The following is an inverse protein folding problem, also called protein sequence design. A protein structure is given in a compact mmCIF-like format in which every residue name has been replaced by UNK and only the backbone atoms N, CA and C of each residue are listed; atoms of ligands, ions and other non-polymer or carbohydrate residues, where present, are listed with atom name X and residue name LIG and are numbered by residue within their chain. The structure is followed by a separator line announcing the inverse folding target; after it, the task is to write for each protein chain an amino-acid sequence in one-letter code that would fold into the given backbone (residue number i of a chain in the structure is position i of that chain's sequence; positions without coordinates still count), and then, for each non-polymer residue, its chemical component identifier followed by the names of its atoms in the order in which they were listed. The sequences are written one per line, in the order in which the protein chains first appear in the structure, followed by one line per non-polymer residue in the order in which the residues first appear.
data_IF_194073506390
#
_entry.id   IF_194073506390
#
_cell.length_a   1.000
_cell.length_b   1.000
_cell.length_c   1.000
_cell.angle_alpha   90.00
_cell.angle_beta   90.00
_cell.angle_gamma   90.00
#
_symmetry.space_group_name_H-M   'P 1'
#
loop_
_entity.id
_entity.type
_entity.pdbx_description
1 polymer ?
#
# COMPACT_ATOMS: atom_id res chain seq x y z
N UNK A 1 -2.65 -19.74 -17.47
CA UNK A 1 -2.38 -18.14 -17.81
C UNK A 1 -2.06 -17.40 -16.70
N UNK A 2 -0.91 -17.00 -16.70
CA UNK A 2 -0.53 -15.98 -15.71
C UNK A 2 -1.65 -14.75 -15.23
N UNK A 3 -1.72 -14.67 -13.81
CA UNK A 3 -2.67 -13.12 -13.62
C UNK A 3 -1.67 -12.23 -13.63
N UNK A 4 -2.47 -11.10 -15.16
CA UNK A 4 -1.40 -9.84 -14.91
C UNK A 4 -0.82 -9.53 -13.97
N UNK A 5 0.68 -9.10 -13.77
CA UNK A 5 0.97 -8.41 -12.33
C UNK A 5 0.39 -7.15 -12.16
N UNK A 6 -0.46 -7.18 -10.70
CA UNK A 6 -0.97 -6.08 -10.68
C UNK A 6 -0.09 -4.79 -10.44
N UNK A 7 -0.86 -3.71 -10.71
CA UNK A 7 0.27 -2.04 -10.32
C UNK A 7 -0.80 -2.12 -9.19
N UNK A 8 -0.10 -1.98 -8.05
CA UNK A 8 -0.05 -1.95 -6.60
C UNK A 8 -0.24 -0.56 -6.37
N UNK A 9 0.48 0.32 -7.46
CA UNK A 9 0.16 1.81 -6.86
C UNK A 9 -0.77 2.73 -7.84
N UNK A 10 -1.48 2.18 -9.08
CA UNK A 10 -2.73 2.52 -9.39
C UNK A 10 -3.54 2.11 -8.63
N UNK A 11 -3.80 0.80 -8.22
CA UNK A 11 -4.83 0.10 -7.12
C UNK A 11 -5.10 0.83 -5.62
N UNK A 12 -3.45 0.84 -5.30
CA UNK A 12 -3.71 1.62 -3.82
C UNK A 12 -4.01 3.09 -3.89
N UNK A 13 -3.35 4.09 -4.92
CA UNK A 13 -4.45 5.35 -5.12
C UNK A 13 -6.20 4.97 -5.28
N UNK A 14 -6.26 4.46 -6.01
CA UNK A 14 -7.76 4.59 -6.07
C UNK A 14 -8.50 3.91 -4.64
N UNK A 15 -7.84 3.06 -3.87
CA UNK A 15 -8.05 2.82 -2.80
C UNK A 15 -8.01 3.92 -1.50
N UNK A 16 -6.98 4.29 -2.08
CA UNK A 16 -7.19 5.62 -0.86
C UNK A 16 -8.34 6.95 -0.72
N UNK A 17 -8.23 6.81 -2.22
CA UNK A 17 -9.16 7.91 -2.40
C UNK A 17 -11.26 7.44 -2.31
N UNK A 18 -10.87 6.13 -2.92
CA UNK A 18 -12.04 5.71 -2.11
C UNK A 18 -12.58 5.53 -0.33
N UNK A 19 -11.40 5.65 0.36
CA UNK A 19 -11.63 5.26 1.90
C UNK A 19 -11.76 6.77 2.19
N UNK A 20 -10.82 7.68 1.66
CA UNK A 20 -10.95 9.37 1.91
C UNK A 20 -12.34 9.63 1.67
N UNK A 21 -13.33 9.45 0.20
CA UNK A 21 -14.24 9.96 0.43
C UNK A 21 -15.92 9.30 0.82
N UNK A 22 -15.39 7.71 1.13
CA UNK A 22 -16.45 6.99 2.32
C UNK A 22 -16.15 7.41 3.77
N UNK A 23 -14.80 7.67 3.93
CA UNK A 23 -15.00 8.02 5.42
C UNK A 23 -15.08 9.88 5.27
N UNK A 24 -15.39 10.45 4.80
CA UNK A 24 -15.85 11.56 4.75
C UNK A 24 -17.13 11.58 4.70
N UNK A 25 -17.80 11.34 3.81
CA UNK A 25 -18.98 11.17 3.87
C UNK A 25 -20.05 10.72 4.92
N UNK A 26 -19.45 10.00 5.71
CA UNK A 26 -19.87 9.36 6.60
C UNK A 26 -19.95 10.35 7.75
N UNK A 27 -18.27 11.15 8.12
CA UNK A 27 -17.98 12.25 9.02
C UNK A 27 -19.05 13.55 8.83
N UNK A 28 -18.91 14.11 7.54
CA UNK A 28 -19.68 15.09 7.22
C UNK A 28 -21.76 15.10 7.59
N UNK A 29 -21.87 13.48 6.97
CA UNK A 29 -23.25 13.19 7.71
C UNK A 29 -23.72 13.59 9.34
N UNK A 30 -22.45 12.83 9.61
CA UNK A 30 -22.69 12.79 11.60
C UNK A 30 -22.79 14.10 11.96
N UNK A 31 -21.42 15.23 11.26
CA UNK A 31 -21.34 16.53 11.36
C UNK A 31 -22.66 17.32 11.53
N UNK A 32 -23.47 16.78 10.62
CA UNK A 32 -25.13 17.64 9.99
C UNK A 32 -25.98 17.26 11.15
N UNK A 33 -25.76 16.02 11.44
CA UNK A 33 -26.83 15.32 12.53
C UNK A 33 -26.55 15.49 13.91
N UNK A 34 -25.46 15.90 14.73
CA UNK A 34 -24.65 15.92 15.28
C UNK A 34 -24.52 15.09 16.56
N UNK A 35 -23.96 14.10 16.14
CA UNK A 35 -23.96 12.76 16.21
C UNK A 35 -22.26 12.24 15.79
N UNK A 36 -22.10 11.53 16.84
CA UNK A 36 -20.48 10.96 17.00
C UNK A 36 -19.36 10.63 15.82
N UNK A 37 -18.47 11.97 15.44
CA UNK A 37 -17.75 11.74 14.75
C UNK A 37 -16.55 10.77 14.91
N UNK A 38 -16.68 9.91 15.54
CA UNK A 38 -15.00 9.04 15.78
C UNK A 38 -16.26 7.66 15.65
N UNK A 39 -17.56 7.30 16.13
CA UNK A 39 -18.62 6.16 15.46
C UNK A 39 -18.47 6.38 13.92
N UNK A 40 -18.88 7.35 13.24
CA UNK A 40 -18.98 7.59 11.28
C UNK A 40 -17.70 7.29 11.14
N UNK A 41 -16.79 7.77 11.55
CA UNK A 41 -14.86 7.15 11.07
C UNK A 41 -15.24 5.90 10.54
N UNK A 42 -15.14 5.05 12.09
CA UNK A 42 -15.41 3.58 12.38
C UNK A 42 -16.43 3.11 11.15
N UNK A 43 -17.20 3.55 11.27
CA UNK A 43 -18.64 3.26 9.97
C UNK A 43 -18.21 3.32 8.55
N UNK A 44 -17.47 4.13 8.38
CA UNK A 44 -16.54 4.86 7.12
C UNK A 44 -15.82 3.65 6.52
N UNK A 45 -15.03 3.29 7.57
CA UNK A 45 -13.96 2.78 7.35
C UNK A 45 -14.55 1.24 6.80
N UNK A 46 -15.66 0.88 7.40
CA UNK A 46 -15.78 -0.75 7.71
C UNK A 46 -16.21 -0.72 6.11
N UNK A 47 -17.22 0.70 5.96
CA UNK A 47 -17.88 0.40 4.39
C UNK A 47 -16.95 0.41 3.52
N UNK A 48 -15.99 1.03 3.22
CA UNK A 48 -14.73 1.08 2.74
C UNK A 48 -14.07 -0.50 2.38
N UNK A 49 -13.90 -0.90 3.23
CA UNK A 49 -13.94 -2.59 2.87
C UNK A 49 -15.35 -3.60 2.43
N UNK A 50 -15.82 -2.97 2.66
CA UNK A 50 -17.25 -4.03 1.77
C UNK A 50 -17.30 -3.17 0.30
N UNK A 51 -16.62 -2.22 0.26
CA UNK A 51 -16.71 -1.49 -0.86
C UNK A 51 -15.21 -2.09 -2.01
N UNK A 52 -14.11 -2.34 -1.22
CA UNK A 52 -12.69 -2.82 -1.82
C UNK A 52 -13.25 -4.10 -2.13
N UNK A 53 -13.96 -5.56 -1.32
CA UNK A 53 -14.11 -6.43 -1.66
C UNK A 53 -15.16 -6.69 -3.03
N UNK A 54 -16.50 -6.02 -2.77
CA UNK A 54 -17.37 -5.65 -3.81
C UNK A 54 -16.85 -5.10 -5.07
N UNK A 55 -15.92 -4.31 -5.31
CA UNK A 55 -15.76 -3.81 -6.44
C UNK A 55 -14.48 -4.21 -7.50
N UNK A 56 -13.43 -4.72 -6.31
CA UNK A 56 -12.13 -5.44 -6.53
C UNK A 56 -11.81 -6.56 -6.43
N UNK A 57 -12.99 -7.01 -5.88
CA UNK A 57 -12.42 -8.56 -5.44
C UNK A 57 -11.47 -8.59 -4.11
N UNK A 58 -11.04 -7.92 -3.12
CA UNK A 58 -10.20 -7.94 -2.43
C UNK A 58 -10.20 -8.38 -1.54
N UNK A 59 -9.53 -8.85 -0.48
CA UNK A 59 -9.78 -9.29 1.06
C UNK A 59 -9.42 -7.67 1.63
N UNK A 60 -9.49 -7.56 3.09
CA UNK A 60 -9.73 -6.50 4.01
C UNK A 60 -7.95 -6.72 4.17
N UNK A 61 -7.19 -7.71 4.08
CA UNK A 61 -5.86 -7.92 4.41
C UNK A 61 -5.54 -7.30 3.12
N UNK A 62 -5.36 -7.57 1.92
CA UNK A 62 -4.63 -7.21 0.88
C UNK A 62 -5.05 -5.99 0.48
N UNK A 63 -6.57 -5.52 1.03
CA UNK A 63 -6.58 -3.57 0.57
C UNK A 63 -5.54 -3.16 1.39
N UNK A 64 -5.78 -3.51 2.89
CA UNK A 64 -4.47 -2.10 4.05
C UNK A 64 -3.27 -2.73 3.65
N UNK A 65 -3.17 -3.78 2.94
CA UNK A 65 -1.47 -4.13 2.56
C UNK A 65 -1.37 -2.87 1.20
N UNK A 66 -2.01 -2.97 0.28
CA UNK A 66 -1.81 -1.98 -1.00
C UNK A 66 -2.06 -0.43 -0.72
N UNK A 67 -3.13 -0.23 0.35
CA UNK A 67 -3.10 1.23 1.01
C UNK A 67 -1.46 1.60 1.71
N UNK A 68 -1.13 0.78 2.16
CA UNK A 68 -0.08 1.06 3.19
C UNK A 68 1.23 1.15 2.20
N UNK A 69 1.27 0.29 1.16
CA UNK A 69 2.21 0.54 0.07
C UNK A 69 2.21 1.92 -0.63
N UNK A 70 0.92 1.90 -1.06
CA UNK A 70 0.79 3.04 -2.16
C UNK A 70 0.82 4.62 -0.83
N UNK A 71 0.61 4.31 0.10
CA UNK A 71 1.11 5.68 1.16
C UNK A 71 2.34 6.14 1.74
N UNK A 72 2.98 4.84 1.52
CA UNK A 72 4.53 4.73 1.46
C UNK A 72 5.42 5.25 0.62
N UNK A 73 5.28 4.61 -0.65
CA UNK A 73 5.92 4.88 -1.63
C UNK A 73 5.26 5.53 -2.81
N UNK A 74 4.14 6.30 -2.80
CA UNK A 74 3.37 7.41 -3.62
C UNK A 74 4.54 8.88 -3.67
N UNK A 75 5.19 9.10 -2.21
CA UNK A 75 6.08 10.52 -2.45
C UNK A 75 7.39 9.88 -2.50
N UNK A 76 7.50 8.57 -2.51
CA UNK A 76 9.17 7.92 -2.72
C UNK A 76 10.02 8.40 -3.49
N UNK A 77 11.08 8.93 -3.48
CA UNK A 77 12.38 9.18 -4.56
C UNK A 77 12.66 8.22 -5.53
N UNK A 78 12.24 6.73 -5.16
CA UNK A 78 12.56 5.19 -5.79
C UNK A 78 11.33 5.21 -6.68
N UNK A 79 10.21 6.00 -6.43
CA UNK A 79 8.81 6.02 -6.88
C UNK A 79 8.49 4.70 -7.93
N UNK A 80 9.60 5.56 -9.09
CA UNK A 80 9.36 4.85 -10.30
C UNK A 80 10.06 3.64 -10.42
N UNK A 81 10.94 3.08 -9.85
CA UNK A 81 11.47 1.80 -9.82
C UNK A 81 10.59 0.99 -8.81
N UNK A 82 10.07 1.61 -7.69
CA UNK A 82 9.36 0.52 -6.83
C UNK A 82 8.21 -0.13 -7.92
N UNK A 83 7.57 0.98 -8.59
CA UNK A 83 6.71 0.34 -9.56
C UNK A 83 6.73 -0.52 -10.51
N UNK A 84 7.96 -0.52 -11.33
CA UNK A 84 8.54 -1.29 -12.71
C UNK A 84 8.96 -2.56 -11.83
N UNK A 85 9.84 -2.76 -10.92
CA UNK A 85 10.90 -3.68 -10.70
C UNK A 85 10.02 -4.73 -9.54
N UNK A 86 9.39 -3.69 -8.84
CA UNK A 86 8.89 -4.87 -7.66
C UNK A 86 7.82 -5.06 -7.70
N UNK A 87 7.39 -6.49 -6.97
CA UNK A 87 5.66 -6.90 -6.65
C UNK A 87 5.10 -6.02 -5.36
N UNK A 88 3.77 -6.58 -5.25
CA UNK A 88 3.33 -5.74 -3.51
C UNK A 88 3.99 -6.69 -2.76
N UNK A 89 3.84 -7.88 -2.98
CA UNK A 89 4.62 -8.99 -1.56
C UNK A 89 6.05 -8.14 -1.54
N UNK A 90 6.87 -8.01 -2.33
CA UNK A 90 8.23 -7.26 -2.07
C UNK A 90 8.22 -6.20 -1.32
N UNK A 91 7.52 -4.79 -1.98
CA UNK A 91 7.01 -3.96 -1.12
C UNK A 91 6.12 -3.74 0.32
N UNK A 92 5.56 -4.79 0.34
CA UNK A 92 5.41 -5.00 1.67
C UNK A 92 6.50 -5.07 2.63
N UNK A 93 7.52 -5.56 2.28
CA UNK A 93 8.12 -5.95 2.92
C UNK A 93 9.16 -4.58 3.32
N UNK A 94 9.92 -4.09 2.34
CA UNK A 94 10.21 -2.94 2.09
C UNK A 94 9.55 -1.82 2.56
N UNK A 95 8.07 -1.52 3.02
CA UNK A 95 7.37 -0.57 3.52
C UNK A 95 7.80 0.07 4.67
N UNK A 96 8.66 -1.05 5.70
CA UNK A 96 9.01 -0.39 6.91
C UNK A 96 10.41 0.21 6.90
N UNK A 97 11.02 0.85 5.91
CA UNK A 97 12.34 1.35 5.81
C UNK A 97 12.16 2.62 5.31
N UNK A 98 13.28 3.49 5.40
CA UNK A 98 13.29 4.88 4.74
C UNK A 98 13.80 4.60 3.09
N UNK A 99 13.38 5.88 2.63
CA UNK A 99 14.14 6.06 1.03
C UNK A 99 15.68 5.53 0.92
N UNK A 100 16.49 6.40 1.90
CA UNK A 100 17.92 6.01 2.23
C UNK A 100 17.85 4.54 2.35
N UNK A 101 17.83 3.83 3.46
CA UNK A 101 18.07 2.76 3.60
C UNK A 101 17.71 1.53 2.17
N UNK A 102 16.63 1.91 1.30
CA UNK A 102 15.82 1.33 0.22
C UNK A 102 17.09 1.76 -0.80
N UNK A 103 18.00 2.47 -0.97
CA UNK A 103 18.72 3.32 -2.75
C UNK A 103 19.20 1.85 -2.89
N UNK A 104 20.42 1.02 -1.79
CA UNK A 104 21.12 -0.09 -2.37
C UNK A 104 20.01 -1.27 -3.16
N UNK A 105 18.94 -1.49 -2.22
CA UNK A 105 18.24 -2.35 -2.48
C UNK A 105 17.52 -2.29 -3.96
N UNK A 106 17.05 -0.64 -4.33
CA UNK A 106 16.56 -0.74 -5.70
C UNK A 106 17.77 -0.87 -6.74
N UNK A 107 18.43 -0.30 -6.37
CA UNK A 107 19.86 -0.27 -7.49
C UNK A 107 20.42 -2.01 -7.03
N UNK A 108 20.49 -2.96 -6.95
CA UNK A 108 20.94 -4.44 -6.67
C UNK A 108 19.34 -5.04 -7.35
N UNK A 109 18.45 -4.75 -7.24
CA UNK A 109 17.00 -5.36 -8.03
C UNK A 109 17.09 -5.24 -9.46
N UNK A 110 17.29 -3.53 -9.49
CA UNK A 110 17.48 -2.70 -10.73
C UNK A 110 18.89 -4.03 -11.77
N UNK A 111 19.82 -4.33 -10.93
CA UNK A 111 20.80 -5.43 -11.65
C UNK A 111 20.61 -6.52 -11.57
N UNK A 112 19.47 -6.52 -10.68
CA UNK A 112 18.91 -8.36 -10.80
C UNK A 112 17.54 -8.44 -10.27
N UNK A 113 16.80 -7.89 -11.56
CA UNK A 113 15.32 -8.23 -11.58
C UNK A 113 14.47 -9.44 -10.69
N UNK A 114 15.37 -10.38 -11.17
CA UNK A 114 14.83 -11.90 -10.41
C UNK A 114 15.08 -11.91 -9.22
N UNK A 115 16.07 -11.10 -8.23
CA UNK A 115 15.91 -11.14 -7.01
C UNK A 115 14.87 -11.72 -6.06
N UNK A 116 15.01 -12.73 -5.24
CA UNK A 116 13.83 -13.12 -4.60
C UNK A 116 13.22 -12.10 -3.58
N UNK A 117 11.80 -12.22 -3.12
CA UNK A 117 11.61 -11.21 -1.84
C UNK A 117 12.49 -11.82 -0.16
N UNK A 118 13.21 -13.41 -0.31
CA UNK A 118 13.86 -13.58 0.80
C UNK A 118 15.09 -12.86 0.51
N UNK A 119 15.99 -13.05 -0.97
CA UNK A 119 17.10 -12.43 -1.39
C UNK A 119 17.11 -10.50 -0.35
N UNK A 120 15.85 -10.07 -1.13
CA UNK A 120 15.38 -8.31 -0.63
C UNK A 120 16.02 -8.03 0.96
N UNK A 121 15.09 -9.40 1.66
CA UNK A 121 15.01 -9.18 2.88
C UNK A 121 16.05 -9.11 3.83
N UNK A 122 16.89 -10.67 3.40
CA UNK A 122 18.29 -10.66 3.85
C UNK A 122 19.63 -9.71 3.98
N UNK A 123 19.29 -9.14 2.22
CA UNK A 123 20.23 -7.59 2.51
C UNK A 123 19.68 -6.62 3.65
N UNK A 124 18.60 -6.55 3.36
CA UNK A 124 18.16 -5.74 4.66
C UNK A 124 18.49 -5.92 6.15
N UNK A 125 18.15 -7.15 6.35
CA UNK A 125 18.64 -7.60 7.68
C UNK A 125 20.46 -7.06 7.78
N UNK A 126 21.01 -7.93 7.14
CA UNK A 126 22.43 -7.90 6.90
C UNK A 126 22.71 -6.27 7.22
N UNK A 127 22.15 -4.73 7.31
CA UNK A 127 22.23 -3.93 7.17
C UNK A 127 21.92 -3.24 8.65
N UNK A 128 20.77 -4.02 9.35
CA UNK A 128 20.39 -3.37 10.47
C UNK A 128 21.57 -3.86 11.55
N UNK A 129 22.24 -4.72 11.08
CA UNK A 129 23.09 -5.47 12.12
C UNK A 129 24.87 -4.85 11.81
N UNK A 130 24.86 -4.04 10.61
CA UNK A 130 26.00 -3.25 10.85
C UNK A 130 26.28 -2.08 10.97
#
# INVERSE_FOLDING_TARGET
MLKPKVNVFKVGEALLVAKKEVVNRCVEKAKCEGSSLAAAGKQGARFFLDLAKLNYGLSEATTAQYVRIYERFADSRHRAEMEALFNAGELAVLAAYSDDELTEVVSAKAANPNMTREQLWQLMKLREAA
#
